data_IF_445307723473
#
_entry.id   IF_445307723473
#
_cell.length_a   1.000
_cell.length_b   1.000
_cell.length_c   1.000
_cell.angle_alpha   90.00
_cell.angle_beta   90.00
_cell.angle_gamma   90.00
#
_symmetry.space_group_name_H-M   'P 1'
#
loop_
_entity.id
_entity.type
_entity.pdbx_description
1 polymer ?
#
# COMPACT_ATOMS: atom_id res chain seq x y z
N UNK A 1 -3.61 12.59 -21.86
CA UNK A 1 -2.38 12.44 -22.19
C UNK A 1 -1.87 12.00 -20.01
N UNK A 2 -1.20 10.76 -20.87
CA UNK A 2 -0.11 10.24 -19.94
C UNK A 2 0.72 11.06 -18.96
N UNK A 3 0.05 11.32 -17.61
CA UNK A 3 0.87 12.02 -16.70
C UNK A 3 1.63 10.53 -16.04
N UNK A 4 3.34 10.88 -17.18
CA UNK A 4 4.05 10.10 -15.93
C UNK A 4 4.52 11.11 -14.52
N UNK A 5 3.93 10.24 -13.50
CA UNK A 5 4.27 10.29 -12.41
C UNK A 5 5.98 10.34 -12.14
N UNK A 6 6.16 11.53 -11.80
CA UNK A 6 8.31 11.50 -11.65
C UNK A 6 8.07 12.10 -10.33
N UNK A 7 8.26 11.03 -9.66
CA UNK A 7 8.68 10.89 -7.85
C UNK A 7 9.80 11.32 -7.76
N UNK A 8 10.51 12.25 -7.30
CA UNK A 8 11.63 12.88 -7.37
C UNK A 8 12.19 13.18 -5.76
N UNK A 9 13.13 12.15 -5.05
CA UNK A 9 13.51 12.19 -3.68
C UNK A 9 14.73 13.08 -3.80
N UNK A 10 15.08 14.04 -2.96
CA UNK A 10 16.24 14.69 -3.27
C UNK A 10 16.58 14.76 -1.53
N UNK A 11 17.93 13.64 -1.22
CA UNK A 11 18.57 13.81 -0.16
C UNK A 11 19.91 14.66 -0.10
N UNK A 12 19.96 15.42 0.54
CA UNK A 12 20.60 16.54 1.02
C UNK A 12 21.96 16.15 2.11
N UNK A 13 23.71 15.82 1.88
CA UNK A 13 24.71 15.60 2.84
C UNK A 13 25.24 16.96 2.58
N UNK A 14 25.72 17.58 4.01
CA UNK A 14 27.14 18.39 4.12
C UNK A 14 28.42 17.75 3.69
N UNK A 15 29.29 18.42 2.65
CA UNK A 15 30.68 17.71 2.57
C UNK A 15 31.28 17.30 3.78
N UNK A 16 31.08 17.93 4.98
CA UNK A 16 32.05 18.21 5.63
C UNK A 16 31.79 17.06 7.06
N UNK A 17 30.06 16.50 7.02
CA UNK A 17 29.59 15.80 7.24
C UNK A 17 30.54 13.80 7.35
N UNK A 18 30.83 14.40 5.74
CA UNK A 18 31.23 13.07 4.95
C UNK A 18 32.36 12.44 4.94
N UNK A 19 33.45 13.82 5.31
CA UNK A 19 34.62 13.81 5.59
C UNK A 19 35.12 13.17 7.08
N UNK A 20 34.26 13.25 7.60
CA UNK A 20 34.28 13.04 9.39
C UNK A 20 33.78 12.07 9.75
N UNK A 21 33.46 11.31 8.84
CA UNK A 21 32.25 10.24 9.11
C UNK A 21 33.51 8.98 9.70
N UNK A 22 33.23 7.96 10.31
CA UNK A 22 33.60 7.18 11.10
C UNK A 22 33.57 5.84 10.05
N UNK A 23 32.70 5.83 8.83
CA UNK A 23 32.62 4.93 7.91
C UNK A 23 33.63 5.23 6.56
N UNK A 24 33.99 6.09 6.63
CA UNK A 24 35.50 6.33 5.57
C UNK A 24 35.04 6.26 4.18
N UNK A 25 35.38 5.79 3.28
CA UNK A 25 35.16 5.79 1.69
C UNK A 25 33.77 5.26 1.13
N UNK A 26 33.10 4.10 2.26
CA UNK A 26 31.67 3.75 1.90
C UNK A 26 30.84 4.32 2.51
N UNK A 27 30.94 5.22 2.44
CA UNK A 27 29.44 6.01 3.05
C UNK A 27 28.55 6.15 1.90
N UNK A 28 29.09 7.22 0.85
CA UNK A 28 28.33 6.86 -0.35
C UNK A 28 27.67 5.34 -0.83
N UNK A 29 28.25 4.82 -0.86
CA UNK A 29 27.90 3.22 -0.71
C UNK A 29 26.69 2.89 -0.10
N UNK A 30 26.61 3.57 1.24
CA UNK A 30 25.68 3.39 2.06
C UNK A 30 24.64 4.01 1.98
N UNK A 31 24.66 5.75 1.27
CA UNK A 31 23.54 5.88 1.61
C UNK A 31 22.40 5.64 -0.26
N UNK A 32 23.45 5.29 -1.09
CA UNK A 32 23.00 4.70 -2.21
C UNK A 32 22.05 3.40 -2.05
N UNK A 33 22.94 2.60 -0.98
CA UNK A 33 22.16 1.26 -0.98
C UNK A 33 20.50 1.48 0.10
N UNK A 34 21.05 2.70 0.98
CA UNK A 34 19.88 2.66 1.60
C UNK A 34 18.22 3.54 1.25
N UNK A 35 19.00 4.36 0.32
CA UNK A 35 18.19 4.92 -0.70
C UNK A 35 17.46 3.62 -1.27
N UNK A 36 18.28 3.36 -2.41
CA UNK A 36 17.41 1.91 -2.79
C UNK A 36 16.56 1.52 -2.11
N UNK A 37 17.19 0.72 -1.17
CA UNK A 37 16.44 -0.05 -0.17
C UNK A 37 14.72 0.58 0.16
N UNK A 38 14.87 1.98 0.83
CA UNK A 38 13.84 3.00 0.73
C UNK A 38 12.86 3.13 -0.16
N UNK A 39 13.23 3.23 -1.56
CA UNK A 39 12.98 3.80 -2.64
C UNK A 39 11.98 2.00 -3.04
N UNK A 40 12.48 0.78 -2.49
CA UNK A 40 12.30 -0.39 -3.21
C UNK A 40 10.59 -0.42 -2.21
N UNK A 41 10.68 -0.20 -0.66
CA UNK A 41 9.60 -0.20 -0.20
C UNK A 41 8.48 1.19 -0.40
N UNK A 42 8.98 2.00 -1.09
CA UNK A 42 8.00 3.52 -1.28
C UNK A 42 6.86 2.67 -2.36
N UNK A 43 8.04 2.43 -3.32
CA UNK A 43 7.45 1.72 -4.48
C UNK A 43 6.49 0.65 -4.27
N UNK A 44 6.55 0.00 -3.68
CA UNK A 44 5.83 -1.37 -3.70
C UNK A 44 4.20 -0.82 -2.85
N UNK A 45 4.72 0.40 -1.63
CA UNK A 45 3.05 0.65 -1.49
C UNK A 45 2.81 1.96 -2.48
N UNK A 46 3.09 2.34 -3.41
CA UNK A 46 2.33 2.96 -4.35
C UNK A 46 1.84 2.13 -5.41
N UNK A 47 2.42 0.94 -5.60
CA UNK A 47 1.64 -0.05 -6.20
C UNK A 47 0.23 -0.74 -6.69
N UNK A 48 0.47 -1.08 -4.59
CA UNK A 48 -0.28 -1.19 -3.99
C UNK A 48 -1.81 -0.30 -3.72
N UNK A 49 -0.94 0.94 -2.89
CA UNK A 49 -2.17 1.56 -2.13
C UNK A 49 -2.61 3.03 -2.88
N UNK A 50 -1.99 3.38 -3.56
CA UNK A 50 -1.56 4.23 -4.76
C UNK A 50 -3.25 4.90 -4.95
N UNK A 51 -3.84 6.02 -4.62
CA UNK A 51 -4.63 6.83 -4.49
C UNK A 51 -5.22 8.31 -4.94
N UNK A 52 -5.07 8.26 -6.43
CA UNK A 52 -5.06 9.91 -6.69
C UNK A 52 -6.29 10.46 -6.16
N UNK A 53 -7.42 9.93 -5.52
CA UNK A 53 -8.55 10.77 -5.03
C UNK A 53 -8.34 11.30 -3.66
N UNK A 54 -7.19 10.72 -3.12
CA UNK A 54 -6.39 11.55 -1.78
C UNK A 54 -6.15 12.94 -2.02
N UNK A 55 -5.87 13.24 -3.16
CA UNK A 55 -5.47 14.44 -3.71
C UNK A 55 -6.43 15.66 -3.59
N UNK A 56 -7.95 14.92 -3.53
CA UNK A 56 -8.93 16.08 -3.64
C UNK A 56 -9.82 16.05 -1.93
N UNK A 57 -8.91 15.18 -0.80
CA UNK A 57 -9.26 15.70 0.34
C UNK A 57 -9.05 17.01 0.80
N UNK A 58 -10.20 17.51 0.87
CA UNK A 58 -10.42 18.93 1.20
C UNK A 58 -10.23 19.35 2.68
N UNK A 59 -9.33 20.68 3.44
CA UNK A 59 -9.33 20.66 4.66
C UNK A 59 -11.04 20.90 5.23
N UNK A 60 -10.54 20.27 6.61
CA UNK A 60 -12.17 20.57 7.38
C UNK A 60 -12.37 22.08 7.50
N UNK A 61 -13.74 22.35 7.31
CA UNK A 61 -14.67 23.99 7.07
C UNK A 61 -15.45 24.01 8.41
N UNK A 62 -15.64 24.24 9.31
CA UNK A 62 -16.50 24.67 10.40
C UNK A 62 -18.20 25.33 9.93
N UNK A 63 -17.33 25.94 8.50
CA UNK A 63 -19.03 26.28 7.70
C UNK A 63 -19.61 25.30 6.90
N UNK A 64 -19.07 24.10 6.37
CA UNK A 64 -19.56 22.71 5.88
C UNK A 64 -20.46 22.09 6.78
N UNK A 65 -21.05 20.90 6.19
CA UNK A 65 -22.05 19.68 6.80
C UNK A 65 -21.46 18.63 5.81
N UNK A 66 -21.42 17.79 6.41
CA UNK A 66 -20.47 16.61 6.46
C UNK A 66 -21.46 15.49 6.45
N UNK A 67 -21.85 14.73 5.42
CA UNK A 67 -22.44 13.08 5.30
C UNK A 67 -21.26 12.15 5.96
N UNK A 68 -22.07 10.87 6.69
CA UNK A 68 -21.25 9.72 6.72
C UNK A 68 -20.47 9.42 5.23
N UNK A 69 -19.09 8.99 6.23
CA UNK A 69 -18.38 8.64 4.65
C UNK A 69 -17.31 9.76 3.78
N UNK A 70 -17.84 10.75 3.79
CA UNK A 70 -17.41 12.21 3.94
C UNK A 70 -15.34 12.11 4.06
N UNK A 71 -14.91 12.31 3.42
CA UNK A 71 -13.28 12.90 4.13
C UNK A 71 -12.90 13.94 3.90
N UNK A 72 -11.56 14.39 5.21
CA UNK A 72 -11.70 15.66 5.14
C UNK A 72 -10.41 15.30 6.10
N UNK A 73 -9.34 16.13 5.87
CA UNK A 73 -7.64 16.74 6.28
C UNK A 73 -8.24 17.49 7.38
N UNK A 74 -8.03 17.61 8.71
CA UNK A 74 -7.61 18.35 9.88
C UNK A 74 -6.24 18.08 10.95
N UNK A 75 -5.68 19.39 10.83
CA UNK A 75 -4.17 19.08 11.27
C UNK A 75 -3.29 18.25 11.04
N UNK A 76 -3.30 18.25 9.87
CA UNK A 76 -2.11 17.43 9.23
C UNK A 76 -2.92 15.76 9.17
N UNK A 77 -3.79 15.42 9.01
CA UNK A 77 -4.33 14.19 9.53
C UNK A 77 -5.67 14.27 8.64
N UNK A 78 -5.96 12.81 8.15
CA UNK A 78 -7.04 12.78 7.28
C UNK A 78 -8.27 11.66 8.43
N UNK A 79 -9.60 12.32 7.95
CA UNK A 79 -10.32 11.74 8.92
C UNK A 79 -11.48 11.39 7.63
N UNK A 80 -12.16 10.24 8.23
CA UNK A 80 -13.65 9.77 7.85
C UNK A 80 -15.00 9.83 8.38
N UNK A 81 -15.90 10.59 8.30
CA UNK A 81 -17.03 10.83 8.85
C UNK A 81 -17.66 9.54 9.29
N UNK A 82 -17.67 9.00 10.34
CA UNK A 82 -18.71 7.77 10.70
C UNK A 82 -20.41 8.25 10.93
N UNK A 83 -20.71 9.50 11.08
CA UNK A 83 -22.02 10.16 11.34
C UNK A 83 -21.93 11.44 10.24
N UNK A 84 -23.22 12.01 9.97
CA UNK A 84 -23.39 13.20 9.56
C UNK A 84 -22.86 14.18 10.79
N UNK A 85 -22.15 15.60 10.22
CA UNK A 85 -21.48 16.24 10.93
C UNK A 85 -22.20 17.35 10.00
N UNK A 86 -23.07 18.60 11.59
CA UNK A 86 -23.25 19.44 10.88
C UNK A 86 -22.72 20.75 11.04
N UNK A 87 -23.02 21.91 10.15
CA UNK A 87 -21.66 23.30 10.31
C UNK A 87 -21.43 23.31 12.13
N UNK A 88 -19.89 23.33 12.21
CA UNK A 88 -19.89 23.67 13.87
C UNK A 88 -18.35 23.27 13.56
N UNK A 89 -17.35 23.46 14.90
CA UNK A 89 -16.54 23.18 15.04
C UNK A 89 -16.02 21.96 15.13
N UNK A 90 -14.86 21.39 15.14
CA UNK A 90 -14.21 20.05 15.03
C UNK A 90 -14.35 19.19 16.71
N UNK A 91 -15.37 18.25 16.43
CA UNK A 91 -15.15 17.78 17.84
C UNK A 91 -14.73 16.18 17.56
N UNK A 92 -14.36 15.61 16.35
CA UNK A 92 -13.73 14.38 16.62
C UNK A 92 -14.46 12.97 16.99
N UNK A 93 -15.37 13.62 17.78
CA UNK A 93 -16.33 12.04 18.38
C UNK A 93 -16.67 11.30 16.82
N UNK A 94 -17.80 12.25 15.79
CA UNK A 94 -17.97 11.29 14.63
C UNK A 94 -17.09 11.28 14.10
N UNK A 95 -16.05 10.92 13.76
CA UNK A 95 -14.89 11.09 12.80
C UNK A 95 -14.04 9.97 12.85
N UNK A 96 -13.08 9.06 12.59
CA UNK A 96 -12.18 7.98 12.93
C UNK A 96 -10.66 8.40 11.76
N UNK A 97 -9.69 8.31 12.10
CA UNK A 97 -8.61 8.74 11.55
C UNK A 97 -8.22 7.97 10.65
N UNK A 98 -7.71 7.90 9.19
CA UNK A 98 -7.61 7.04 8.35
C UNK A 98 -6.17 7.12 7.79
N UNK A 99 -5.78 8.51 8.33
CA UNK A 99 -4.34 8.54 7.70
C UNK A 99 -3.76 9.75 7.72
N UNK A 100 -2.59 9.66 7.28
CA UNK A 100 -1.82 11.28 7.52
C UNK A 100 -1.92 12.07 6.45
N UNK A 101 -1.56 13.72 6.50
CA UNK A 101 -1.62 14.25 5.24
C UNK A 101 -0.08 13.66 4.66
N UNK A 102 0.46 13.38 4.98
CA UNK A 102 1.95 13.46 4.21
C UNK A 102 1.80 11.72 3.80
N UNK A 103 1.03 10.91 4.62
CA UNK A 103 0.69 9.43 3.37
C UNK A 103 -0.13 9.78 2.21
N UNK A 104 -1.19 10.79 2.40
CA UNK A 104 -2.31 11.26 1.15
C UNK A 104 -1.25 11.91 0.21
N UNK A 105 -0.19 12.88 0.49
CA UNK A 105 0.60 13.52 -0.35
C UNK A 105 1.44 12.84 -1.00
N UNK A 106 1.61 11.61 -0.58
CA UNK A 106 2.08 10.34 -0.97
C UNK A 106 1.57 9.56 -2.08
N UNK A 107 0.11 8.87 -1.48
CA UNK A 107 -0.40 8.06 -2.59
C UNK A 107 -1.33 8.81 -3.65
N UNK A 108 -1.33 10.03 -3.97
CA UNK A 108 -2.16 10.90 -4.67
C UNK A 108 -1.28 10.62 -5.81
N UNK A 109 -0.31 10.17 -5.96
CA UNK A 109 0.68 10.05 -7.17
C UNK A 109 -0.08 9.47 -8.08
N UNK A 110 -0.89 8.43 -8.14
CA UNK A 110 -1.28 7.31 -9.21
C UNK A 110 -2.06 6.03 -8.77
N UNK A 111 -3.21 5.69 -9.39
CA UNK A 111 -4.17 5.00 -8.75
C UNK A 111 -3.29 3.31 -8.62
N UNK A 112 -3.38 2.77 -7.44
CA UNK A 112 -2.39 1.46 -7.30
C UNK A 112 -3.60 0.37 -7.85
N UNK A 113 -3.25 -0.98 -7.58
CA UNK A 113 -3.62 -2.16 -7.39
C UNK A 113 -5.30 -2.77 -6.81
N UNK A 114 -5.07 -2.01 -5.10
CA UNK A 114 -5.88 -1.96 -4.83
C UNK A 114 -7.64 -1.26 -5.10
N UNK A 115 -6.91 0.16 -5.52
CA UNK A 115 -7.49 0.85 -6.32
C UNK A 115 -8.43 0.55 -7.54
N UNK A 116 -7.78 0.14 -8.23
CA UNK A 116 -8.22 -0.69 -9.13
C UNK A 116 -9.34 -2.07 -9.41
N UNK A 117 -8.76 -2.57 -8.40
CA UNK A 117 -9.46 -3.92 -8.08
C UNK A 117 -10.78 -3.33 -7.59
N UNK A 118 -10.97 -2.81 -6.37
CA UNK A 118 -11.95 -2.06 -5.99
C UNK A 118 -12.93 -0.86 -6.98
N UNK A 119 -12.61 -0.61 -8.00
CA UNK A 119 -13.37 0.02 -9.32
C UNK A 119 -13.40 -0.93 -10.21
N UNK A 120 -13.24 -1.96 -10.34
CA UNK A 120 -13.27 -2.41 -11.82
C UNK A 120 -12.84 -4.54 -11.77
N UNK A 121 -13.09 -4.93 -10.65
CA UNK A 121 -12.88 -6.57 -9.89
C UNK A 121 -13.58 -6.60 -9.42
N UNK A 122 -13.50 -8.02 -8.47
CA UNK A 122 -14.88 -8.79 -8.03
C UNK A 122 -14.43 -8.58 -6.65
N UNK A 123 -15.56 -7.53 -5.69
CA UNK A 123 -15.35 -7.24 -4.20
C UNK A 123 -15.99 -8.19 -3.24
N UNK A 124 -15.45 -8.40 -2.32
CA UNK A 124 -16.05 -9.24 -1.35
C UNK A 124 -15.66 -8.30 0.20
N UNK A 125 -17.36 -7.78 0.55
CA UNK A 125 -17.15 -6.68 1.64
C UNK A 125 -17.43 -7.98 2.79
N UNK A 126 -16.54 -7.81 4.00
CA UNK A 126 -15.97 -9.05 5.19
C UNK A 126 -16.54 -7.97 6.56
N UNK A 127 -17.11 -6.56 6.20
CA UNK A 127 -16.86 -5.98 7.47
C UNK A 127 -18.11 -6.37 8.81
N UNK A 128 -19.45 -7.70 7.95
CA UNK A 128 -19.56 -8.09 8.64
C UNK A 128 -18.93 -9.46 10.00
N UNK A 129 -17.70 -9.59 9.30
CA UNK A 129 -17.28 -10.61 10.27
C UNK A 129 -16.42 -10.20 11.06
N UNK A 130 -16.03 -10.83 11.80
CA UNK A 130 -15.41 -10.95 13.15
C UNK A 130 -14.41 -11.12 13.29
N UNK A 131 -14.08 -12.25 12.48
CA UNK A 131 -12.57 -13.27 12.44
C UNK A 131 -12.37 -13.91 11.00
N UNK A 132 -11.01 -14.23 10.95
CA UNK A 132 -10.92 -14.73 9.96
C UNK A 132 -11.54 -16.37 9.65
N UNK A 133 -11.87 -16.63 8.63
CA UNK A 133 -12.31 -17.57 8.31
C UNK A 133 -12.11 -18.45 7.17
N UNK A 134 -12.73 -19.87 6.62
CA UNK A 134 -12.22 -20.59 5.60
C UNK A 134 -13.33 -20.11 4.43
N UNK A 135 -14.63 -20.06 5.13
CA UNK A 135 -15.97 -19.49 4.22
C UNK A 135 -15.56 -18.24 3.72
N UNK A 136 -15.10 -17.50 4.23
CA UNK A 136 -14.49 -16.13 3.50
C UNK A 136 -13.60 -16.49 1.96
N UNK A 137 -13.04 -17.09 2.39
CA UNK A 137 -11.97 -17.35 1.01
C UNK A 137 -12.50 -18.35 0.20
N UNK A 138 -13.53 -19.67 0.10
CA UNK A 138 -14.93 -20.29 -0.74
C UNK A 138 -15.30 -19.11 -1.27
N UNK A 139 -16.01 -18.10 -0.69
CA UNK A 139 -16.92 -17.10 -1.25
C UNK A 139 -16.65 -16.40 -2.18
N UNK A 140 -15.07 -15.61 -1.58
CA UNK A 140 -14.04 -14.67 -2.44
C UNK A 140 -13.80 -15.63 -4.04
N UNK A 141 -12.81 -16.82 -3.48
CA UNK A 141 -12.92 -17.42 -5.04
C UNK A 141 -13.81 -17.47 -5.34
N UNK A 142 -14.99 -17.77 -5.00
CA UNK A 142 -16.56 -18.09 -6.15
C UNK A 142 -16.60 -16.97 -6.90
N UNK A 143 -16.25 -15.82 -7.36
CA UNK A 143 -16.67 -14.51 -7.40
C UNK A 143 -15.75 -14.13 -8.82
N UNK A 144 -14.65 -15.39 -8.50
CA UNK A 144 -13.80 -15.36 -9.72
C UNK A 144 -14.32 -16.53 -11.17
N UNK A 145 -14.41 -15.80 -11.79
CA UNK A 145 -14.67 -17.05 -13.03
C UNK A 145 -14.23 -17.80 -13.43
N UNK A 146 -14.42 -19.59 -13.14
CA UNK A 146 -13.92 -20.36 -13.18
C UNK A 146 -12.43 -20.69 -14.64
N UNK A 147 -12.47 -19.72 -15.82
CA UNK A 147 -11.90 -19.88 -16.63
C UNK A 147 -10.46 -19.33 -16.04
N UNK A 148 -10.33 -18.15 -15.35
CA UNK A 148 -9.12 -17.72 -14.36
C UNK A 148 -8.66 -18.74 -13.45
N UNK A 149 -9.49 -19.43 -12.73
CA UNK A 149 -9.06 -20.38 -11.98
C UNK A 149 -8.09 -22.10 -12.67
N UNK A 150 -7.26 -21.51 -13.04
CA UNK A 150 -6.17 -22.41 -13.54
C UNK A 150 -4.99 -22.59 -12.80
N UNK A 151 -4.81 -23.02 -11.51
CA UNK A 151 -4.06 -22.99 -10.53
C UNK A 151 -2.67 -22.20 -10.34
N UNK A 152 -3.07 -21.09 -10.64
CA UNK A 152 -2.10 -20.00 -10.50
C UNK A 152 -2.61 -18.38 -9.69
N UNK A 153 -3.77 -18.49 -9.37
CA UNK A 153 -3.98 -17.87 -8.56
C UNK A 153 -3.21 -17.86 -6.67
N UNK A 154 -2.60 -16.59 -6.47
CA UNK A 154 -2.25 -16.22 -5.09
C UNK A 154 -3.00 -15.35 -4.36
N UNK A 155 -2.89 -15.27 -2.97
CA UNK A 155 -3.66 -14.79 -1.82
C UNK A 155 -2.61 -13.83 -2.05
N UNK A 156 -2.38 -12.61 -1.84
CA UNK A 156 -1.51 -11.45 -1.77
C UNK A 156 -2.62 -11.09 0.13
N UNK A 157 -1.36 -10.76 1.10
CA UNK A 157 -2.23 -10.49 2.49
C UNK A 157 -1.24 -9.99 3.33
N UNK A 158 -1.21 -9.24 4.01
CA UNK A 158 -0.51 -8.81 4.81
C UNK A 158 0.15 -9.82 6.22
N UNK A 159 1.57 -9.66 6.25
CA UNK A 159 1.96 -10.90 7.14
C UNK A 159 1.26 -11.46 8.78
N UNK A 160 0.23 -10.19 9.24
CA UNK A 160 -0.29 -10.24 9.72
C UNK A 160 -1.78 -11.04 9.82
N UNK A 161 -2.11 -11.03 8.49
CA UNK A 161 -3.36 -11.63 8.53
C UNK A 161 -2.76 -13.14 8.07
N UNK A 162 -1.95 -13.17 7.37
CA UNK A 162 -0.92 -14.85 7.30
C UNK A 162 -0.94 -15.26 8.68
N UNK A 163 -0.44 -14.59 9.89
CA UNK A 163 -0.40 -14.88 10.95
C UNK A 163 -1.82 -15.53 11.32
N UNK A 164 -2.75 -14.44 11.72
CA UNK A 164 -3.90 -14.94 12.15
C UNK A 164 -4.82 -15.91 11.35
N UNK A 165 -4.72 -16.22 10.14
CA UNK A 165 -5.05 -17.73 9.68
C UNK A 165 -4.12 -18.87 10.03
N UNK A 166 -3.13 -18.83 9.82
CA UNK A 166 -2.30 -19.70 11.11
C UNK A 166 -3.31 -20.09 12.27
N UNK A 167 -2.90 -19.11 12.94
CA UNK A 167 -3.91 -19.30 14.39
C UNK A 167 -5.22 -19.82 14.47
N UNK A 168 -6.05 -19.42 12.88
CA UNK A 168 -7.34 -19.85 12.87
C UNK A 168 -7.16 -21.62 12.91
N UNK A 169 -6.37 -21.74 11.71
CA UNK A 169 -6.09 -23.25 11.35
C UNK A 169 -5.46 -24.08 12.76
N UNK A 170 -4.70 -23.59 13.43
CA UNK A 170 -3.93 -24.04 14.69
C UNK A 170 -5.25 -24.38 15.75
N UNK A 171 -6.15 -23.06 16.35
CA UNK A 171 -7.35 -23.55 16.94
C UNK A 171 -7.77 -24.54 16.24
N UNK A 172 -8.44 -24.83 15.19
CA UNK A 172 -9.64 -25.78 14.60
C UNK A 172 -9.02 -26.72 14.97
N UNK A 173 -7.55 -27.43 14.56
CA UNK A 173 -7.06 -28.28 14.80
C UNK A 173 -6.90 -29.30 16.20
N UNK A 174 -6.40 -27.86 16.71
CA UNK A 174 -6.13 -28.30 18.31
C UNK A 174 -7.94 -28.46 18.96
N UNK A 175 -8.80 -27.84 18.78
CA UNK A 175 -9.70 -27.91 19.13
C UNK A 175 -10.46 -29.53 18.95
N UNK A 176 -10.29 -30.27 17.31
CA UNK A 176 -10.26 -31.37 17.17
C UNK A 176 -9.46 -32.58 17.29
N UNK A 177 -8.95 -32.32 18.34
CA UNK A 177 -7.42 -33.07 18.91
C UNK A 177 -6.92 -33.74 17.77
N UNK A 178 -6.54 -33.02 16.52
CA UNK A 178 -5.41 -33.58 15.58
C UNK A 178 -4.24 -32.66 15.70
N UNK A 179 -3.23 -33.17 14.51
CA UNK A 179 -1.94 -32.62 14.13
C UNK A 179 -2.33 -31.96 13.08
N UNK A 180 -1.44 -31.16 12.68
CA UNK A 180 -2.21 -29.34 11.90
C UNK A 180 -1.03 -29.89 10.58
N UNK A 181 -0.93 -30.56 9.33
CA UNK A 181 -0.55 -30.64 8.35
C UNK A 181 0.41 -29.37 8.12
N UNK A 182 1.66 -29.14 7.21
CA UNK A 182 2.19 -27.68 7.43
C UNK A 182 1.80 -27.54 6.44
N UNK A 183 0.87 -28.30 5.43
CA UNK A 183 0.34 -27.53 3.95
C UNK A 183 -0.51 -26.60 3.87
N UNK A 184 -1.19 -27.26 5.26
CA UNK A 184 -2.90 -25.96 5.43
C UNK A 184 -2.28 -24.74 6.29
N UNK A 185 -1.44 -24.62 6.62
CA UNK A 185 -0.75 -23.41 7.03
C UNK A 185 -0.66 -21.71 6.15
N UNK A 186 -0.36 -22.56 4.91
CA UNK A 186 0.03 -21.52 4.09
C UNK A 186 -0.84 -21.42 2.74
N UNK A 187 -2.06 -22.06 2.60
CA UNK A 187 -3.17 -22.51 1.75
C UNK A 187 -4.64 -22.32 1.83
N UNK A 188 -5.02 -20.76 2.46
CA UNK A 188 -6.71 -20.84 2.39
C UNK A 188 -6.98 -21.29 0.61
N UNK A 189 -8.51 -22.00 0.97
CA UNK A 189 -9.01 -22.31 -0.25
C UNK A 189 -8.13 -23.62 -1.08
N UNK A 190 -6.87 -24.15 -0.62
CA UNK A 190 -5.83 -24.42 -1.51
C UNK A 190 -5.27 -23.76 -2.30
N UNK A 191 -5.35 -22.33 -1.75
CA UNK A 191 -4.36 -21.57 -2.92
C UNK A 191 -3.09 -20.80 -1.77
N UNK A 192 -1.79 -20.96 -2.64
CA UNK A 192 -1.02 -20.52 -1.51
C UNK A 192 -1.25 -18.96 -1.17
N UNK A 193 -0.80 -18.51 -0.11
CA UNK A 193 -0.96 -17.47 0.24
C UNK A 193 0.21 -16.54 0.07
N UNK A 194 1.25 -15.16 -0.27
CA UNK A 194 2.01 -14.20 -0.61
C UNK A 194 2.17 -13.43 0.76
N UNK A 195 2.63 -13.59 1.40
CA UNK A 195 2.95 -11.92 2.38
C UNK A 195 3.73 -10.73 1.58
N UNK A 196 2.58 -9.77 1.92
CA UNK A 196 2.87 -8.16 1.23
C UNK A 196 2.95 -7.23 2.59
N UNK A 197 3.97 -6.92 2.57
CA UNK A 197 3.99 -5.81 3.94
C UNK A 197 3.38 -4.93 3.76
N UNK A 198 3.52 -4.54 2.97
CA UNK A 198 2.51 -2.57 2.01
C UNK A 198 1.33 -2.99 2.43
N UNK A 199 0.75 -4.38 2.35
CA UNK A 199 -0.76 -4.30 2.17
C UNK A 199 -1.53 -4.14 3.69
N UNK A 200 -1.95 -3.25 3.53
CA UNK A 200 -2.90 -2.91 4.81
C UNK A 200 -3.77 -4.33 5.39
N UNK A 201 -3.85 -4.45 6.57
CA UNK A 201 -4.58 -5.49 7.06
C UNK A 201 -6.35 -5.99 7.13
N UNK A 202 -6.81 -4.56 6.88
CA UNK A 202 -8.19 -4.45 6.25
C UNK A 202 -8.29 -5.27 4.37
N UNK A 203 -7.50 -5.78 3.71
CA UNK A 203 -7.53 -5.85 2.68
C UNK A 203 -6.39 -7.22 2.66
N UNK A 204 -7.17 -8.17 1.59
CA UNK A 204 -6.58 -9.37 1.23
C UNK A 204 -7.23 -9.50 -0.78
N UNK A 205 -5.93 -9.40 -1.41
CA UNK A 205 -6.04 -9.84 -2.83
C UNK A 205 -6.27 -11.04 -3.22
N UNK A 206 -6.89 -11.60 -4.58
CA UNK A 206 -6.67 -12.83 -4.88
C UNK A 206 -6.25 -12.49 -6.53
N UNK A 207 -5.68 -12.90 -6.91
CA UNK A 207 -4.89 -12.85 -8.17
C UNK A 207 -3.76 -13.78 -8.76
N UNK A 208 -3.08 -14.06 -9.64
CA UNK A 208 -2.33 -13.99 -10.27
C UNK A 208 -1.32 -13.03 -10.74
N UNK A 209 -0.39 -13.09 -9.84
CA UNK A 209 0.89 -12.52 -9.79
C UNK A 209 1.11 -11.96 -11.09
N UNK A 210 1.09 -12.53 -11.94
CA UNK A 210 1.64 -12.17 -13.51
C UNK A 210 0.63 -10.92 -13.96
N UNK A 211 -0.71 -11.13 -13.55
CA UNK A 211 -1.50 -10.43 -14.07
C UNK A 211 -1.46 -8.83 -13.07
N UNK A 212 -0.58 -8.92 -12.51
CA UNK A 212 -0.43 -7.08 -12.19
C UNK A 212 0.81 -6.81 -12.52
N UNK A 213 0.99 -5.77 -13.36
CA UNK A 213 2.21 -5.22 -14.15
C UNK A 213 2.41 -3.80 -14.07
N UNK A 214 3.45 -3.80 -13.60
CA UNK A 214 4.26 -2.42 -13.56
C UNK A 214 5.30 -1.94 -14.69
N UNK A 215 4.59 -0.61 -15.89
CA UNK A 215 5.05 -0.29 -16.60
C UNK A 215 6.06 0.71 -16.51
N UNK A 216 7.25 0.51 -16.72
CA UNK A 216 8.24 1.35 -16.45
C UNK A 216 8.81 2.19 -18.31
N UNK A 217 9.13 3.24 -18.60
CA UNK A 217 9.77 3.80 -19.57
C UNK A 217 10.93 3.85 -19.43
N UNK A 218 11.53 3.93 -18.37
CA UNK A 218 13.26 4.15 -18.17
C UNK A 218 13.22 3.71 -16.82
N UNK A 219 14.75 2.87 -16.54
CA UNK A 219 14.54 2.46 -15.21
C UNK A 219 15.34 3.15 -14.18
N UNK A 220 15.22 3.01 -12.99
CA UNK A 220 15.56 3.81 -12.10
C UNK A 220 17.01 4.83 -12.04
N UNK A 221 16.92 6.09 -12.41
CA UNK A 221 18.37 6.41 -12.28
C UNK A 221 18.28 7.33 -11.09
N UNK A 222 19.66 7.04 -10.42
CA UNK A 222 20.15 7.69 -9.18
C UNK A 222 20.82 8.94 -9.12
N UNK A 223 20.91 9.78 -9.14
CA UNK A 223 22.16 10.88 -9.89
C UNK A 223 22.84 12.21 -9.13
N UNK A 224 24.17 11.84 -8.64
CA UNK A 224 24.58 12.95 -8.26
C UNK A 224 25.28 13.48 -8.39
N UNK A 225 24.99 14.88 -7.99
CA UNK A 225 25.74 16.12 -8.33
C UNK A 225 26.11 16.70 -7.22
N UNK A 226 27.28 17.56 -7.21
CA UNK A 226 28.37 18.49 -6.58
C UNK A 226 28.47 20.10 -7.18
N UNK A 227 27.83 20.09 -8.11
CA UNK A 227 27.71 20.90 -9.43
C UNK A 227 26.57 21.79 -8.93
N UNK A 228 26.92 23.20 -8.97
CA UNK A 228 25.57 24.00 -9.11
C UNK A 228 25.73 24.93 -7.61
N UNK A 229 24.91 26.37 -7.85
CA UNK A 229 25.13 27.53 -7.06
C UNK A 229 24.39 27.26 -5.77
N UNK A 230 23.77 26.15 -5.11
CA UNK A 230 23.02 25.51 -4.44
C UNK A 230 24.55 24.32 -3.25
N UNK A 231 24.72 23.60 -4.45
CA UNK A 231 26.00 22.39 -3.78
C UNK A 231 27.04 23.07 -3.59
N UNK A 232 27.49 24.09 -4.24
CA UNK A 232 28.87 25.39 -3.96
C UNK A 232 28.41 26.07 -2.57
N UNK A 233 27.01 26.95 -2.91
CA UNK A 233 27.17 27.84 -1.52
C UNK A 233 27.05 27.16 -0.23
N UNK A 234 26.55 25.98 -0.20
CA UNK A 234 25.93 25.43 0.82
C UNK A 234 27.05 24.10 1.28
N UNK A 235 28.28 23.86 0.60
CA UNK A 235 29.11 23.08 0.58
C UNK A 235 27.90 21.54 0.89
N UNK A 236 27.03 21.51 -0.41
CA UNK A 236 26.20 20.28 -0.02
C UNK A 236 26.56 19.56 -1.37
N UNK A 237 26.23 17.43 -1.26
CA UNK A 237 25.95 16.50 -2.32
C UNK A 237 24.63 16.94 -2.21
N UNK A 238 23.64 16.41 -3.69
CA UNK A 238 22.49 16.21 -3.73
C UNK A 238 22.22 14.58 -4.19
N UNK A 239 21.56 14.40 -4.15
CA UNK A 239 21.12 12.94 -4.62
C UNK A 239 20.02 12.56 -4.95
N UNK A 240 19.39 12.59 -6.20
CA UNK A 240 18.12 12.99 -6.90
C UNK A 240 18.00 11.36 -7.83
N UNK A 241 16.70 10.92 -7.24
CA UNK A 241 16.36 9.43 -7.71
C UNK A 241 15.21 9.87 -8.87
N UNK A 242 15.16 9.76 -10.26
CA UNK A 242 14.65 9.64 -10.72
C UNK A 242 13.61 8.31 -11.65
N UNK A 243 12.49 7.97 -11.25
CA UNK A 243 11.65 6.99 -11.44
C UNK A 243 10.45 7.56 -12.52
N UNK A 244 10.00 6.22 -13.41
CA UNK A 244 8.81 6.63 -14.49
C UNK A 244 8.57 5.42 -14.18
N UNK A 245 7.01 5.36 -13.65
CA UNK A 245 6.00 3.77 -13.49
C UNK A 245 4.49 4.12 -13.64
N UNK A 246 3.55 2.82 -13.76
CA UNK A 246 2.19 2.92 -13.94
C UNK A 246 1.99 1.33 -13.34
N UNK A 247 1.77 1.36 -12.35
CA UNK A 247 1.02 0.13 -12.05
C UNK A 247 -0.64 0.02 -12.78
N UNK A 248 -0.86 -1.79 -13.46
CA UNK A 248 -1.56 -1.78 -14.44
C UNK A 248 -1.87 -2.62 -13.78
N UNK A 249 -3.07 -3.40 -14.07
CA UNK A 249 -3.76 -4.74 -13.94
C UNK A 249 -4.62 -5.30 -15.48
N UNK A 250 -3.43 -6.59 -16.49
CA UNK A 250 -3.50 -7.06 -17.46
C UNK A 250 -5.44 -7.48 -17.88
N UNK A 251 -5.79 -8.18 -16.62
CA UNK A 251 -7.63 -8.57 -16.43
C UNK A 251 -8.08 -8.25 -15.17
N UNK A 252 -8.76 -7.18 -15.23
CA UNK A 252 -9.61 -7.01 -14.03
C UNK A 252 -10.35 -8.19 -13.59
N UNK A 253 -11.52 -9.10 -14.38
CA UNK A 253 -12.02 -10.07 -13.99
C UNK A 253 -11.43 -11.16 -13.45
N UNK A 254 -9.66 -11.34 -13.54
CA UNK A 254 -9.18 -12.38 -13.17
C UNK A 254 -8.59 -12.01 -11.49
N UNK A 255 -9.55 -11.11 -10.84
CA UNK A 255 -8.97 -10.23 -9.39
C UNK A 255 -10.05 -10.41 -8.62
N UNK A 256 -9.64 -10.75 -7.41
CA UNK A 256 -10.57 -10.86 -6.49
C UNK A 256 -10.14 -9.80 -5.00
N UNK A 257 -10.93 -9.15 -4.37
CA UNK A 257 -10.76 -8.46 -3.30
C UNK A 257 -11.42 -8.54 -2.44
N UNK A 258 -10.79 -9.21 -0.76
CA UNK A 258 -11.70 -8.89 0.46
C UNK A 258 -11.32 -7.24 1.23
N UNK A 259 -12.24 -6.79 1.31
CA UNK A 259 -12.13 -5.29 2.24
C UNK A 259 -12.93 -5.63 3.36
N UNK A 260 -12.46 -4.37 4.38
CA UNK A 260 -13.22 -3.97 5.83
C UNK A 260 -13.20 -5.73 6.50
N UNK A 261 -11.97 -6.02 6.75
CA UNK A 261 -11.68 -7.01 7.88
C UNK A 261 -11.37 -6.20 8.89
N UNK A 262 -11.76 -6.94 10.25
CA UNK A 262 -11.34 -5.91 11.72
C UNK A 262 -10.47 -7.03 12.09
#
# INVERSE_FOLDING_TARGET
>A
PLYSSAASDVYKRQEETLRENIEGEHLEQIITDLMTTQLGVDMEDLYLNGDEDMGKIEEFSESATYEKGDEVSYKGKIYSFTAAHNAGAWTGTDAEEIGTQGDADFLKINDGWIKQISNGGHVYDASAQSEMSLDLFYKTLSKIPNKYNNGKLRWLMSPRRAQEWELFLLNKVIGAGGAVPDSIYTAPAKIQAVECPSLSDDVILLTDPKNLIVVNTYGVKIRKTVEGKEAIMMDKRFYVTHLDYDPIIEELDATAIITGLK
#
